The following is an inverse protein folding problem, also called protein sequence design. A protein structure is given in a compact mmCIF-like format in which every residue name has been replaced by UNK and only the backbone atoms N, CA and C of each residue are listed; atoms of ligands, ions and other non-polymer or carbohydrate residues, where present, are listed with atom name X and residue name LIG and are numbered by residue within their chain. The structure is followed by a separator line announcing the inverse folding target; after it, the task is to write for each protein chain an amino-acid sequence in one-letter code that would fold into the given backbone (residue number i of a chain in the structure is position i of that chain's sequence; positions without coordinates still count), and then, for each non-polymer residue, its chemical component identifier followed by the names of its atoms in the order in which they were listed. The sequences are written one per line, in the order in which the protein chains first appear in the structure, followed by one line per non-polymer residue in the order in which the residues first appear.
data_IF_798182393274
#
_entry.id   IF_798182393274
#
_cell.length_a   1.000
_cell.length_b   1.000
_cell.length_c   1.000
_cell.angle_alpha   90.00
_cell.angle_beta   90.00
_cell.angle_gamma   90.00
#
_symmetry.space_group_name_H-M   'P 1'
#
loop_
_entity.id
_entity.type
_entity.pdbx_description
1 polymer ?
#
# COMPACT_ATOMS: atom_id res chain seq x y z
N UNK A 1 18.63 0.41 12.42
CA UNK A 1 17.35 1.11 13.22
C UNK A 1 16.24 1.06 11.86
N UNK A 2 16.35 0.58 10.99
CA UNK A 2 15.85 1.30 9.72
C UNK A 2 14.65 1.21 8.96
N UNK A 3 13.58 -0.14 9.42
CA UNK A 3 12.56 0.00 8.81
C UNK A 3 11.21 0.58 9.04
N UNK A 4 11.05 1.08 10.20
CA UNK A 4 10.18 1.33 10.78
C UNK A 4 9.46 2.76 10.15
N UNK A 5 10.27 3.54 9.54
CA UNK A 5 9.81 4.89 9.13
C UNK A 5 9.54 5.13 7.84
N UNK A 6 9.24 4.91 6.85
CA UNK A 6 8.28 4.09 5.40
C UNK A 6 6.73 4.13 5.53
N UNK A 7 6.55 3.57 6.83
CA UNK A 7 5.14 3.06 6.55
C UNK A 7 4.46 4.37 7.60
N UNK A 8 4.90 5.09 7.60
CA UNK A 8 4.35 7.14 8.71
C UNK A 8 3.54 7.81 7.06
N UNK A 9 4.30 7.82 6.18
CA UNK A 9 4.15 8.77 4.44
C UNK A 9 2.91 8.40 3.58
N UNK A 10 2.33 7.03 4.17
CA UNK A 10 0.99 6.29 3.36
C UNK A 10 0.00 7.34 3.30
N UNK A 11 -0.24 7.70 2.07
CA UNK A 11 -1.51 8.72 1.53
C UNK A 11 -2.04 8.01 1.06
N UNK A 12 -3.37 8.56 0.95
CA UNK A 12 -4.85 7.85 -0.12
C UNK A 12 -4.38 8.19 -1.03
N UNK A 13 -4.70 7.37 -1.95
CA UNK A 13 -4.32 7.23 -3.86
C UNK A 13 -2.86 6.75 -4.16
N UNK A 14 -2.38 6.36 -2.67
CA UNK A 14 -0.98 5.79 -2.90
C UNK A 14 -0.60 4.54 -3.39
N UNK A 15 -0.03 4.18 -4.50
CA UNK A 15 0.43 2.60 -4.84
C UNK A 15 1.18 2.15 -4.10
N UNK A 16 1.30 0.74 -3.73
CA UNK A 16 2.23 0.01 -2.97
C UNK A 16 2.01 -1.15 -3.01
N UNK A 17 3.47 -1.84 -2.79
CA UNK A 17 3.80 -3.19 -2.65
C UNK A 17 3.40 -3.71 -0.85
N UNK A 18 3.02 -5.02 -1.25
CA UNK A 18 3.10 -5.32 0.13
C UNK A 18 4.14 -6.76 0.14
N UNK A 19 4.70 -7.28 1.35
CA UNK A 19 5.51 -8.16 1.22
C UNK A 19 5.17 -9.78 0.45
N UNK A 20 3.68 -9.58 0.02
CA UNK A 20 4.02 -11.21 -0.97
C UNK A 20 4.06 -10.49 -2.75
N UNK A 21 4.26 -9.36 -2.66
CA UNK A 21 4.53 -8.77 -4.17
C UNK A 21 2.95 -8.27 -4.44
N UNK A 22 2.43 -7.97 -4.03
CA UNK A 22 0.84 -7.91 -4.37
C UNK A 22 0.52 -6.65 -4.37
N UNK A 23 0.50 -5.70 -5.90
CA UNK A 23 0.33 -4.11 -5.47
C UNK A 23 -1.28 -3.73 -5.66
N UNK A 24 -1.13 -2.92 -4.82
CA UNK A 24 -2.75 -2.24 -4.71
C UNK A 24 -2.52 -0.47 -4.61
N UNK A 25 -3.79 -0.06 -4.52
CA UNK A 25 -4.12 1.07 -4.30
C UNK A 25 -4.65 1.82 -3.22
N UNK A 26 -4.14 2.61 -1.85
CA UNK A 26 -4.45 2.97 -0.86
C UNK A 26 -5.87 3.92 -1.02
N UNK A 27 -6.63 2.91 -0.26
CA UNK A 27 -8.10 3.71 -0.97
C UNK A 27 -8.48 4.12 0.54
N UNK A 28 -7.77 3.03 2.27
CA UNK A 28 -8.30 4.20 3.26
C UNK A 28 -7.14 3.63 4.22
N UNK A 29 -6.58 4.33 5.69
CA UNK A 29 -5.68 4.40 6.40
C UNK A 29 -6.33 4.51 7.66
N UNK A 30 -6.06 3.48 8.54
CA UNK A 30 -6.55 3.47 9.85
C UNK A 30 -5.69 2.97 10.82
N UNK A 31 -5.55 3.61 11.47
CA UNK A 31 -4.23 3.41 12.54
C UNK A 31 -3.03 2.46 12.03
N UNK A 32 -3.45 1.18 12.44
CA UNK A 32 -2.41 0.10 12.28
C UNK A 32 -2.58 -0.53 11.02
N UNK A 33 -3.83 0.20 10.51
CA UNK A 33 -4.43 -0.98 9.06
C UNK A 33 -4.33 0.02 7.99
N UNK A 34 -4.49 -0.50 6.88
CA UNK A 34 -4.48 0.04 5.75
C UNK A 34 -5.93 -1.20 4.90
N UNK A 35 -6.73 0.31 3.83
CA UNK A 35 -7.22 -0.68 2.68
C UNK A 35 -6.78 -0.15 1.59
N UNK A 36 -6.55 -1.40 0.82
CA UNK A 36 -6.00 -1.56 -0.44
C UNK A 36 -6.73 -1.87 -1.63
N UNK A 37 -7.24 -1.30 -2.30
CA UNK A 37 -7.72 -1.82 -3.91
C UNK A 37 -6.95 -2.37 -4.70
N UNK A 38 -7.01 -4.27 -5.23
CA UNK A 38 -5.65 -4.62 -5.81
C UNK A 38 -6.56 -4.66 -7.26
N UNK A 39 -7.80 -5.14 -7.15
CA UNK A 39 -8.69 -5.13 -8.13
C UNK A 39 -10.41 -4.20 -8.65
N UNK A 40 -10.79 -4.30 -9.35
CA UNK A 40 -11.88 -3.05 -9.09
C UNK A 40 -13.13 -4.09 -8.25
N UNK A 41 -13.21 -3.12 -7.39
CA UNK A 41 -14.83 -3.91 -6.15
C UNK A 41 -13.71 -4.62 -5.67
N UNK A 42 -12.46 -4.95 -5.46
CA UNK A 42 -11.76 -5.94 -4.67
C UNK A 42 -10.88 -5.66 -3.62
N UNK A 43 -10.98 -5.61 -2.46
CA UNK A 43 -10.20 -4.36 -1.40
C UNK A 43 -10.34 -5.76 -0.01
N UNK A 44 -8.59 -5.38 -0.22
CA UNK A 44 -8.47 -6.00 0.81
C UNK A 44 -7.59 -5.24 2.52
N UNK A 45 -7.57 -5.64 3.60
CA UNK A 45 -7.29 -4.88 4.55
C UNK A 45 -6.04 -5.47 5.12
N UNK A 46 -4.80 -4.72 5.01
CA UNK A 46 -3.50 -5.46 5.57
C UNK A 46 -2.86 -4.15 6.50
N UNK A 47 -1.84 -4.67 7.13
CA UNK A 47 -1.35 -4.12 8.30
C UNK A 47 -0.02 -3.71 7.72
N UNK A 48 -0.31 -2.13 8.33
CA UNK A 48 1.10 -1.19 7.94
C UNK A 48 2.28 -1.49 7.55
N UNK A 49 2.04 -2.64 8.31
CA UNK A 49 3.76 -3.19 8.62
C UNK A 49 4.34 -4.35 7.28
N UNK A 50 3.08 -4.51 6.76
CA UNK A 50 3.10 -5.76 5.60
C UNK A 50 3.72 -5.14 4.28
N UNK A 51 3.32 -3.53 4.13
CA UNK A 51 3.91 -2.85 3.07
C UNK A 51 5.68 -2.67 3.19
N UNK A 52 5.88 -2.97 2.07
CA UNK A 52 7.55 -3.24 1.36
C UNK A 52 7.52 -1.83 1.40
N UNK A 53 7.16 -1.56 0.02
CA UNK A 53 7.51 -0.23 -0.75
C UNK A 53 6.19 0.58 -1.13
N UNK A 54 6.10 2.04 -0.86
CA UNK A 54 5.20 3.05 -1.81
C UNK A 54 6.16 3.01 -2.98
N UNK A 55 4.93 2.65 -4.03
CA UNK A 55 5.87 3.41 -5.60
C UNK A 55 4.86 4.72 -5.76
N UNK A 56 5.37 5.51 -6.62
CA UNK A 56 4.63 6.72 -6.99
C UNK A 56 3.59 6.26 -8.30
N UNK A 57 2.62 7.14 -8.02
CA UNK A 57 1.37 7.00 -8.67
C UNK A 57 1.94 6.78 -10.24
N UNK A 58 1.56 5.63 -11.21
CA UNK A 58 1.59 5.18 -12.86
C UNK A 58 2.43 4.38 -13.05
N UNK A 59 2.93 3.68 -11.78
CA UNK A 59 4.54 2.87 -12.18
C UNK A 59 3.47 1.21 -12.20
N UNK A 60 2.24 0.86 -11.51
CA UNK A 60 1.88 -0.53 -11.73
C UNK A 60 1.00 -0.54 -13.51
N UNK A 61 1.10 0.74 -13.73
CA UNK A 61 0.54 0.57 -15.74
C UNK A 61 1.57 0.54 -16.43
N UNK A 62 3.10 0.84 -15.74
CA UNK A 62 4.23 0.74 -16.73
C UNK A 62 4.81 -1.45 -16.73
N UNK A 63 4.29 -1.73 -16.12
CA UNK A 63 4.65 -3.66 -16.40
C UNK A 63 3.04 -3.89 -17.74
#
# INVERSE_FOLDING_TARGET
MEAASLIESLKKDDEVVTNGGVLGKVVKIKDQFATLEIASGTHVHIQKQSIQTLLPKGTIKSI
#
